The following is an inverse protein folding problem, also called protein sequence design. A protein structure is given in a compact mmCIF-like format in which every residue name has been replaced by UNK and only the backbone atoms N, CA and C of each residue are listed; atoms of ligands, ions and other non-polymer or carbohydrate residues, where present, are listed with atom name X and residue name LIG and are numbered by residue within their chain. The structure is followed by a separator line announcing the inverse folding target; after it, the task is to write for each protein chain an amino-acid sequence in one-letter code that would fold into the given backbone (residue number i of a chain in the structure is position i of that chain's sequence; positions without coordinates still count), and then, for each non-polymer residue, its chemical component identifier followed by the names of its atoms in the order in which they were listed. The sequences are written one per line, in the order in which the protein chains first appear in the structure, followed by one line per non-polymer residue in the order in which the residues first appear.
data_IF_577548730922
#
_entry.id   IF_577548730922
#
_cell.length_a   1.000
_cell.length_b   1.000
_cell.length_c   1.000
_cell.angle_alpha   90.00
_cell.angle_beta   90.00
_cell.angle_gamma   90.00
#
_symmetry.space_group_name_H-M   'P 1'
#
loop_
_entity.id
_entity.type
_entity.pdbx_description
1 polymer ?
#
# COMPACT_ATOMS: atom_id res chain seq x y z
N UNK A 1 -16.64 0.31 13.79
CA UNK A 1 -17.16 1.15 14.17
C UNK A 1 -18.64 1.19 14.99
N UNK A 2 -18.66 2.42 16.10
CA UNK A 2 -19.52 2.76 17.00
C UNK A 2 -19.94 3.64 16.87
N UNK A 3 -20.81 4.68 16.53
CA UNK A 3 -21.90 5.33 16.13
C UNK A 3 -21.35 6.16 15.04
N UNK A 4 -21.18 5.06 13.83
CA UNK A 4 -21.28 5.64 12.59
C UNK A 4 -19.55 6.09 12.45
N UNK A 5 -18.77 6.04 13.45
CA UNK A 5 -17.17 6.66 13.59
C UNK A 5 -16.18 5.67 13.48
N UNK A 6 -15.15 5.65 12.99
CA UNK A 6 -14.00 5.08 12.58
C UNK A 6 -13.35 4.24 13.71
N UNK A 7 -12.88 3.28 14.08
CA UNK A 7 -12.48 2.86 15.73
C UNK A 7 -10.81 2.63 15.67
N UNK A 8 -10.38 3.63 15.07
CA UNK A 8 -8.63 3.82 14.62
C UNK A 8 -7.80 2.73 15.63
N UNK A 9 -8.56 2.66 17.13
CA UNK A 9 -7.95 1.29 17.76
C UNK A 9 -8.17 -0.14 17.68
N UNK A 10 -8.96 -0.17 16.95
CA UNK A 10 -9.50 -1.47 16.22
C UNK A 10 -8.94 -1.74 14.65
N UNK A 11 -7.81 -2.00 14.65
CA UNK A 11 -7.17 -2.17 13.16
C UNK A 11 -6.38 -3.13 13.24
N UNK A 12 -5.40 -3.78 11.89
CA UNK A 12 -4.72 -5.14 11.85
C UNK A 12 -3.12 -5.24 12.87
N UNK A 13 -2.90 -4.31 12.93
CA UNK A 13 -1.52 -3.67 13.93
C UNK A 13 -2.69 -4.08 15.19
N UNK A 14 -3.22 -3.74 15.88
CA UNK A 14 -3.62 -4.05 17.17
C UNK A 14 -4.54 -5.79 17.05
N UNK A 15 -4.66 -5.96 16.12
CA UNK A 15 -5.23 -7.38 15.95
C UNK A 15 -3.18 -8.50 15.85
N UNK A 16 -2.73 -7.85 15.70
CA UNK A 16 -1.59 -8.30 15.12
C UNK A 16 -0.57 -8.58 16.43
N UNK A 17 -0.74 -7.20 17.38
CA UNK A 17 -0.24 -7.19 18.72
C UNK A 17 -0.67 -7.99 19.90
N UNK A 18 -2.27 -8.44 19.78
CA UNK A 18 -2.73 -9.08 20.73
C UNK A 18 -2.64 -10.66 20.08
N UNK A 19 -2.04 -11.08 18.79
CA UNK A 19 -2.26 -12.40 18.81
C UNK A 19 -0.53 -12.95 18.50
N UNK A 20 0.29 -11.23 19.49
CA UNK A 20 1.58 -12.04 19.94
C UNK A 20 2.39 -11.72 18.75
N UNK A 21 2.27 -11.27 17.74
CA UNK A 21 3.30 -10.77 16.76
C UNK A 21 3.84 -9.45 17.35
N UNK A 22 5.26 -9.17 17.57
CA UNK A 22 5.75 -7.77 17.75
C UNK A 22 5.40 -7.39 16.48
N UNK A 23 5.63 -5.61 16.00
CA UNK A 23 4.83 -5.02 15.47
C UNK A 23 5.84 -3.83 15.29
N UNK A 24 6.08 -3.64 14.24
CA UNK A 24 7.05 -1.88 13.60
C UNK A 24 6.39 -1.18 12.70
N UNK A 25 6.36 -0.05 12.06
CA UNK A 25 5.72 1.05 11.32
C UNK A 25 6.79 2.01 10.89
N UNK A 26 7.56 1.52 9.25
CA UNK A 26 8.53 2.44 8.77
C UNK A 26 7.76 3.30 7.76
N UNK A 27 7.78 4.91 8.07
CA UNK A 27 6.90 5.17 6.85
C UNK A 27 7.97 6.71 6.44
N UNK A 28 7.56 6.50 4.98
CA UNK A 28 7.90 7.26 4.04
C UNK A 28 7.10 8.92 4.27
N UNK A 29 5.81 8.48 4.32
CA UNK A 29 4.60 9.42 4.80
C UNK A 29 4.54 9.89 6.10
N UNK A 30 4.31 11.62 6.24
CA UNK A 30 4.05 12.16 6.89
C UNK A 30 3.13 11.82 8.19
N UNK A 31 3.25 12.53 9.13
CA UNK A 31 2.83 12.10 11.12
C UNK A 31 1.31 13.13 11.27
N UNK A 32 1.55 14.44 10.37
CA UNK A 32 0.74 15.42 10.88
C UNK A 32 -0.27 16.02 9.50
N UNK A 33 -1.27 15.65 9.44
CA UNK A 33 -2.11 16.65 8.00
C UNK A 33 -3.35 16.03 8.00
N UNK A 34 -4.32 16.30 7.65
CA UNK A 34 -6.01 16.34 7.46
C UNK A 34 -5.87 14.93 6.83
N UNK A 35 -5.00 14.20 6.21
CA UNK A 35 -4.92 12.52 5.66
C UNK A 35 -3.90 12.12 6.38
N UNK A 36 -3.36 12.55 6.60
CA UNK A 36 -2.17 11.60 7.61
C UNK A 36 -2.32 11.33 9.05
N UNK A 37 -2.96 11.81 9.65
CA UNK A 37 -3.51 11.61 11.39
C UNK A 37 -4.13 10.35 11.56
N UNK A 38 -4.79 9.68 10.43
CA UNK A 38 -5.85 8.92 10.36
C UNK A 38 -4.75 7.27 10.69
N UNK A 39 -3.96 7.96 9.29
CA UNK A 39 -2.64 6.86 9.23
C UNK A 39 -1.84 6.49 10.34
N UNK A 40 -1.44 8.09 11.13
CA UNK A 40 -0.27 8.24 11.94
C UNK A 40 -0.92 7.54 13.45
N UNK A 41 -2.28 7.44 13.94
CA UNK A 41 -3.10 6.68 14.52
C UNK A 41 -2.83 5.15 14.41
N UNK A 42 -3.20 4.79 13.37
CA UNK A 42 -2.72 3.51 13.20
C UNK A 42 -1.29 3.16 13.13
N UNK A 43 -0.50 3.28 12.90
CA UNK A 43 0.98 3.08 13.11
C UNK A 43 1.27 3.28 14.46
N UNK A 44 1.15 4.35 15.09
CA UNK A 44 0.95 4.37 16.74
C UNK A 44 0.47 3.27 17.66
N UNK A 45 0.37 2.48 16.86
CA UNK A 45 -0.37 1.15 17.76
C UNK A 45 0.71 0.05 17.53
N UNK A 46 1.57 0.37 16.84
CA UNK A 46 2.67 -0.83 16.50
C UNK A 46 3.13 -0.42 17.73
N UNK A 47 4.61 -1.80 17.92
CA UNK A 47 5.45 -1.44 19.19
C UNK A 47 6.38 -0.40 18.95
N UNK A 48 6.31 -0.29 17.58
CA UNK A 48 7.87 0.74 16.93
C UNK A 48 7.42 1.46 16.13
N UNK A 49 7.56 2.90 16.37
CA UNK A 49 6.94 3.45 15.08
C UNK A 49 7.73 4.42 14.46
N UNK A 50 8.44 4.30 13.45
CA UNK A 50 9.33 5.86 13.05
C UNK A 50 8.78 5.95 11.58
N UNK A 51 8.88 7.50 11.74
CA UNK A 51 8.77 7.81 10.08
C UNK A 51 9.84 8.87 10.06
N UNK A 52 10.14 8.94 8.79
CA UNK A 52 11.12 10.14 8.22
C UNK A 52 10.66 10.71 7.70
N UNK A 53 9.52 11.91 7.92
CA UNK A 53 8.98 13.17 7.84
C UNK A 53 8.67 13.26 9.34
N UNK A 54 9.23 14.74 9.67
CA UNK A 54 8.71 15.46 10.40
C UNK A 54 7.32 16.68 9.82
N UNK A 55 5.88 15.94 9.82
CA UNK A 55 5.16 17.01 9.31
C UNK A 55 4.46 16.13 8.69
N UNK A 56 3.61 16.94 7.52
CA UNK A 56 2.70 16.22 6.48
C UNK A 56 4.04 15.35 5.75
N UNK A 57 2.95 14.72 4.53
CA UNK A 57 3.78 13.63 3.24
C UNK A 57 4.50 14.99 2.65
N UNK A 58 4.82 16.05 2.18
CA UNK A 58 5.24 17.37 1.64
C UNK A 58 6.27 17.92 2.36
N UNK A 59 6.29 17.91 3.74
CA UNK A 59 7.04 18.66 4.80
C UNK A 59 8.81 18.11 4.51
N UNK A 60 9.45 16.87 3.98
CA UNK A 60 10.29 16.88 3.44
C UNK A 60 10.45 15.75 2.16
N UNK A 61 11.06 16.42 0.79
CA UNK A 61 11.15 15.63 -0.15
C UNK A 61 12.00 15.24 -0.94
N UNK A 62 13.00 15.03 0.33
CA UNK A 62 14.33 14.64 -0.33
C UNK A 62 14.67 13.04 0.84
N UNK A 63 13.35 12.77 1.75
CA UNK A 63 13.21 10.97 1.91
C UNK A 63 12.89 10.82 1.16
N UNK A 64 13.59 9.25 0.87
CA UNK A 64 13.39 8.50 -0.13
C UNK A 64 12.97 6.89 0.39
N UNK A 65 11.94 5.93 -0.12
CA UNK A 65 11.47 4.99 0.12
C UNK A 65 12.53 4.05 0.58
N UNK A 66 13.62 3.73 -0.41
CA UNK A 66 14.93 2.71 -0.16
C UNK A 66 15.58 3.14 1.53
N UNK A 67 15.26 4.42 2.01
CA UNK A 67 15.41 4.57 3.55
C UNK A 67 15.24 3.41 4.55
N UNK A 68 13.74 3.03 4.25
CA UNK A 68 13.17 2.09 4.93
C UNK A 68 13.63 0.95 4.96
N UNK A 69 14.45 0.09 3.73
CA UNK A 69 15.02 -0.75 3.63
C UNK A 69 16.19 -1.10 4.87
N UNK A 70 17.33 -0.20 5.28
CA UNK A 70 18.18 0.21 6.38
C UNK A 70 17.43 -0.25 7.66
N UNK A 71 16.38 0.17 8.29
CA UNK A 71 15.35 0.05 9.49
C UNK A 71 14.93 -1.57 9.10
N UNK A 72 14.77 -1.41 8.02
CA UNK A 72 13.73 -2.94 7.77
C UNK A 72 15.28 -4.16 8.22
N UNK A 73 16.53 -3.55 7.62
CA UNK A 73 17.43 -4.66 8.19
C UNK A 73 18.24 -4.64 9.39
N UNK A 74 17.68 -3.42 10.24
CA UNK A 74 17.90 -3.45 12.15
C UNK A 74 17.07 -4.10 12.40
N UNK A 75 16.08 -4.52 11.88
CA UNK A 75 15.09 -5.38 12.57
C UNK A 75 15.48 -6.92 12.34
N UNK A 76 15.59 -7.73 11.43
CA UNK A 76 16.39 -8.49 10.80
C UNK A 76 17.42 -9.10 11.05
N UNK A 77 18.44 -8.19 11.41
CA UNK A 77 19.25 -8.56 12.31
C UNK A 77 19.91 -9.06 13.86
N UNK A 78 18.51 -8.96 14.42
CA UNK A 78 18.27 -9.93 16.11
C UNK A 78 17.19 -10.42 15.87
N UNK A 79 17.60 -12.02 16.12
CA UNK A 79 16.93 -13.21 16.18
C UNK A 79 15.75 -12.85 17.03
N UNK A 80 14.59 -13.15 17.11
CA UNK A 80 13.17 -13.00 17.84
C UNK A 80 12.60 -14.19 18.10
N UNK A 81 12.34 -14.53 18.57
CA UNK A 81 11.07 -15.82 18.81
C UNK A 81 9.84 -15.50 19.01
N UNK A 82 9.22 -14.29 18.71
CA UNK A 82 8.03 -13.77 18.54
C UNK A 82 7.91 -13.87 16.62
N UNK A 83 6.94 -13.43 16.70
CA UNK A 83 6.56 -13.54 14.56
C UNK A 83 6.68 -11.79 14.28
N UNK A 84 6.83 -11.07 13.64
CA UNK A 84 7.19 -9.92 13.23
C UNK A 84 5.93 -9.74 12.42
N UNK A 85 5.53 -8.24 12.68
CA UNK A 85 5.17 -7.61 11.21
C UNK A 85 5.32 -6.06 11.00
N UNK A 86 6.05 -6.20 9.40
CA UNK A 86 6.74 -4.87 9.77
C UNK A 86 6.10 -4.36 8.31
N UNK A 87 5.50 -3.04 8.80
CA UNK A 87 4.89 -2.26 7.72
C UNK A 87 5.40 -1.25 7.13
N UNK A 88 6.12 -1.48 6.20
CA UNK A 88 6.45 0.02 4.97
C UNK A 88 5.59 0.59 4.50
N UNK A 89 5.59 1.62 5.16
CA UNK A 89 4.67 2.53 4.71
C UNK A 89 5.23 3.80 3.53
N UNK A 90 5.31 3.26 2.29
CA UNK A 90 5.89 4.01 1.16
C UNK A 90 5.49 5.45 0.65
N UNK A 91 6.33 6.64 0.25
CA UNK A 91 5.71 7.55 -0.43
C UNK A 91 5.34 7.27 -2.27
N UNK A 92 5.86 6.14 -2.54
CA UNK A 92 5.47 5.43 -3.88
C UNK A 92 5.32 6.32 -4.73
N UNK A 93 4.66 6.58 -5.56
CA UNK A 93 4.45 6.82 -6.95
C UNK A 93 3.19 8.23 -6.83
N UNK A 94 2.88 8.61 -5.84
CA UNK A 94 2.19 9.77 -4.83
C UNK A 94 2.37 10.85 -6.26
N UNK A 95 1.63 11.98 -5.84
CA UNK A 95 1.34 12.92 -7.17
C UNK A 95 2.54 13.70 -7.01
N UNK A 96 2.92 15.02 -8.25
CA UNK A 96 4.10 15.01 -8.17
C UNK A 96 5.22 14.47 -8.20
N UNK A 97 5.12 13.35 -9.51
CA UNK A 97 6.22 12.50 -9.62
C UNK A 97 7.74 12.87 -9.71
N UNK A 98 7.65 13.54 -10.60
CA UNK A 98 8.86 14.16 -10.61
C UNK A 98 9.76 15.00 -9.61
N UNK A 99 9.47 15.19 -7.83
CA UNK A 99 9.89 15.35 -7.43
C UNK A 99 10.49 14.54 -6.19
N UNK A 100 9.98 12.67 -6.71
CA UNK A 100 10.56 11.76 -5.90
C UNK A 100 11.62 11.20 -7.15
N UNK A 101 11.49 11.93 -8.23
CA UNK A 101 12.60 11.02 -9.32
C UNK A 101 13.60 11.92 -9.49
N UNK A 102 13.78 13.09 -9.15
CA UNK A 102 14.24 14.03 -9.23
C UNK A 102 14.36 14.59 -10.46
N UNK A 103 13.30 14.52 -11.38
CA UNK A 103 13.06 15.09 -13.27
C UNK A 103 13.33 13.72 -13.47
N UNK A 104 14.20 12.09 -12.96
CA UNK A 104 14.55 11.40 -14.22
C UNK A 104 13.28 10.66 -13.98
N UNK A 105 13.47 10.00 -15.79
CA UNK A 105 12.80 9.01 -16.07
C UNK A 105 13.64 8.27 -17.20
N UNK A 106 13.01 6.67 -17.89
CA UNK A 106 13.44 5.92 -18.55
C UNK A 106 13.36 5.95 -20.15
N UNK A 107 12.41 7.00 -20.13
CA UNK A 107 11.44 6.71 -21.51
C UNK A 107 10.68 8.32 -21.67
N UNK A 108 10.37 9.09 -22.08
CA UNK A 108 9.61 10.13 -22.33
C UNK A 108 8.54 9.53 -22.81
N UNK A 109 7.68 9.67 -21.90
CA UNK A 109 5.74 9.57 -22.33
C UNK A 109 4.61 10.67 -22.29
N UNK A 110 4.24 10.92 -23.46
CA UNK A 110 3.12 12.27 -23.15
C UNK A 110 4.04 13.75 -22.52
N UNK A 111 4.28 13.48 -21.60
CA UNK A 111 4.08 14.82 -20.58
C UNK A 111 5.89 14.31 -19.73
N UNK A 112 6.58 15.54 -19.15
CA UNK A 112 7.73 15.62 -18.01
C UNK A 112 7.02 14.38 -16.95
N UNK A 113 6.27 15.07 -16.47
CA UNK A 113 5.43 14.34 -15.41
C UNK A 113 4.82 12.61 -15.13
N UNK A 114 4.19 12.25 -16.77
CA UNK A 114 4.07 11.40 -16.76
C UNK A 114 4.75 9.82 -17.05
N UNK A 115 5.95 11.12 -17.41
CA UNK A 115 7.35 10.18 -17.61
C UNK A 115 7.82 9.55 -16.14
N UNK A 116 8.21 10.55 -15.30
CA UNK A 116 8.94 10.65 -13.65
C UNK A 116 7.12 9.34 -13.22
N UNK A 117 6.24 9.60 -13.46
CA UNK A 117 5.69 8.35 -12.74
C UNK A 117 5.51 7.29 -12.91
N UNK A 118 5.92 6.69 -14.24
CA UNK A 118 6.34 5.58 -14.89
C UNK A 118 7.63 5.30 -14.09
N UNK A 119 8.83 5.79 -14.06
CA UNK A 119 10.09 5.51 -13.46
C UNK A 119 9.48 5.42 -11.96
N UNK A 120 8.82 6.08 -10.92
CA UNK A 120 8.14 5.76 -9.34
C UNK A 120 8.11 4.54 -9.40
N UNK A 121 7.53 3.66 -10.68
CA UNK A 121 6.82 2.13 -10.62
C UNK A 121 8.62 1.58 -10.67
N UNK A 122 9.42 2.06 -10.97
CA UNK A 122 10.74 0.65 -11.32
C UNK A 122 11.29 1.37 -10.20
N UNK A 123 11.16 2.69 -9.18
CA UNK A 123 12.03 2.46 -8.18
C UNK A 123 11.15 1.37 -6.70
N UNK A 124 9.92 1.48 -7.15
CA UNK A 124 8.85 1.03 -6.47
C UNK A 124 9.56 -0.64 -6.22
N UNK A 125 9.02 -1.22 -7.63
CA UNK A 125 9.78 -2.44 -8.48
C UNK A 125 11.33 -3.08 -7.57
N UNK A 126 12.60 -1.95 -7.83
CA UNK A 126 13.70 -2.23 -7.35
C UNK A 126 13.63 -2.14 -5.62
N UNK A 127 12.90 -1.48 -4.81
CA UNK A 127 12.58 -2.06 -3.67
C UNK A 127 12.36 -2.66 -2.96
N UNK A 128 11.13 -3.33 -3.86
CA UNK A 128 10.25 -4.54 -3.69
C UNK A 128 11.37 -5.94 -3.60
N UNK A 129 12.33 -5.80 -4.71
CA UNK A 129 13.31 -6.64 -5.35
C UNK A 129 14.45 -6.39 -3.52
N UNK A 130 14.84 -5.60 -3.53
CA UNK A 130 15.82 -5.40 -2.86
C UNK A 130 15.14 -5.46 -0.68
N UNK A 131 14.07 -5.53 -0.64
CA UNK A 131 13.24 -5.99 0.44
C UNK A 131 12.91 -7.67 0.52
N UNK A 132 13.05 -8.31 -0.63
CA UNK A 132 12.40 -9.70 -0.61
C UNK A 132 14.21 -10.76 -0.55
N UNK A 133 15.22 -9.88 -1.05
CA UNK A 133 16.71 -10.44 -0.80
C UNK A 133 17.15 -10.06 0.36
N UNK A 134 16.93 -8.73 1.13
CA UNK A 134 17.05 -9.28 2.63
C UNK A 134 16.13 -9.95 3.86
N UNK A 135 15.05 -10.19 3.23
CA UNK A 135 13.71 -11.11 3.58
C UNK A 135 14.67 -12.74 3.74
N UNK A 136 15.01 -12.94 2.32
CA UNK A 136 15.88 -14.27 1.60
C UNK A 136 17.38 -14.38 2.48
N UNK A 137 17.86 -13.42 3.07
CA UNK A 137 19.19 -13.35 3.59
C UNK A 137 19.12 -13.57 4.90
N UNK A 138 17.98 -12.97 5.89
CA UNK A 138 17.58 -13.17 7.13
C UNK A 138 17.55 -14.75 7.51
N UNK A 139 17.53 -15.87 6.86
CA UNK A 139 17.27 -17.49 7.32
C UNK A 139 15.84 -17.56 7.66
N UNK A 140 15.05 -16.54 8.04
CA UNK A 140 13.66 -16.99 8.66
C UNK A 140 12.63 -17.24 7.44
N UNK A 141 11.49 -17.97 7.89
CA UNK A 141 10.60 -17.88 7.03
C UNK A 141 9.64 -17.11 6.68
N UNK A 142 8.84 -16.27 5.49
CA UNK A 142 8.67 -14.63 5.36
C UNK A 142 7.57 -15.06 4.44
N UNK A 143 6.48 -14.04 4.42
CA UNK A 143 5.55 -13.31 3.96
C UNK A 143 5.65 -12.31 3.45
N UNK A 144 5.92 -11.60 2.35
CA UNK A 144 5.29 -9.95 1.56
C UNK A 144 4.32 -9.81 0.73
N UNK A 145 3.61 -8.55 1.71
CA UNK A 145 2.28 -8.57 1.04
C UNK A 145 2.36 -7.03 0.29
N UNK A 146 2.10 -6.76 -0.98
CA UNK A 146 2.62 -5.46 -1.47
C UNK A 146 1.18 -4.76 -2.15
N UNK A 147 0.77 -3.60 -2.03
CA UNK A 147 -0.78 -3.23 -2.43
C UNK A 147 -0.06 -1.55 -2.25
N UNK A 148 -0.97 -1.04 -3.48
CA UNK A 148 -0.95 0.38 -3.47
C UNK A 148 -2.39 0.46 -2.98
N UNK A 149 -2.30 1.91 -1.70
CA UNK A 149 -3.73 2.52 -1.51
C UNK A 149 -4.69 2.75 -2.60
N UNK A 150 -4.29 3.65 -3.30
CA UNK A 150 -5.09 3.87 -4.55
C UNK A 150 -4.74 3.95 -5.73
N UNK A 151 -4.79 3.95 -6.98
CA UNK A 151 -4.09 4.72 -7.76
C UNK A 151 -4.38 6.60 -8.24
N UNK A 152 -4.15 6.88 -9.56
CA UNK A 152 -4.76 7.95 -9.90
C UNK A 152 -4.97 7.69 -11.45
N UNK A 153 -5.19 9.53 -11.49
CA UNK A 153 -6.47 9.65 -12.83
C UNK A 153 -5.28 10.55 -13.49
N UNK A 154 -5.29 11.19 -14.75
CA UNK A 154 -4.83 11.68 -15.88
C UNK A 154 -5.71 13.10 -15.24
N UNK A 155 -4.85 14.13 -15.70
CA UNK A 155 -5.21 15.82 -15.93
C UNK A 155 -4.74 16.17 -16.97
N UNK A 156 -5.25 17.31 -17.43
CA UNK A 156 -5.18 17.79 -18.59
C UNK A 156 -4.39 17.05 -20.01
N UNK A 157 -5.27 15.80 -19.38
CA UNK A 157 -4.93 14.44 -20.85
C UNK A 157 -4.51 15.25 -22.39
N UNK A 158 -3.37 14.64 -22.30
CA UNK A 158 -3.33 14.42 -24.35
C UNK A 158 -2.53 16.03 -24.58
N UNK A 159 -1.91 16.74 -23.42
CA UNK A 159 -1.21 18.09 -23.12
C UNK A 159 0.22 17.92 -22.82
N UNK A 160 0.93 18.66 -23.08
CA UNK A 160 2.28 18.91 -22.67
C UNK A 160 2.50 19.02 -21.32
N UNK A 161 1.31 19.62 -20.72
CA UNK A 161 0.78 19.55 -19.37
C UNK A 161 0.53 18.92 -18.35
N UNK A 162 0.48 17.30 -18.80
CA UNK A 162 -0.19 16.33 -18.80
C UNK A 162 0.38 15.99 -16.95
N UNK A 163 -0.62 15.55 -16.21
CA UNK A 163 -0.04 15.14 -14.85
C UNK A 163 -0.83 14.10 -14.36
N UNK A 164 -0.53 13.27 -13.03
CA UNK A 164 -1.59 12.39 -13.21
C UNK A 164 -1.76 12.91 -10.92
N UNK A 165 -3.33 12.63 -10.28
CA UNK A 165 -3.49 13.22 -9.53
C UNK A 165 -5.05 12.52 -8.71
N UNK A 166 -4.95 12.56 -7.60
CA UNK A 166 -6.34 11.60 -6.86
C UNK A 166 -7.60 12.47 -7.84
N UNK A 167 -8.50 11.10 -7.79
CA UNK A 167 -9.40 11.05 -8.51
C UNK A 167 -10.42 9.94 -7.83
N UNK A 168 -11.71 10.26 -7.51
CA UNK A 168 -12.90 8.99 -7.32
C UNK A 168 -13.87 8.71 -8.54
N UNK A 169 -13.39 9.04 -9.62
CA UNK A 169 -14.53 9.19 -10.53
C UNK A 169 -14.32 7.73 -11.91
N UNK A 170 -12.93 7.36 -11.86
CA UNK A 170 -12.69 6.29 -12.70
C UNK A 170 -12.02 5.02 -11.93
N UNK A 171 -12.25 3.94 -12.91
CA UNK A 171 -11.84 2.93 -12.17
C UNK A 171 -10.53 2.26 -12.01
N UNK A 172 -9.63 3.30 -13.07
CA UNK A 172 -8.37 3.38 -12.46
C UNK A 172 -7.85 3.21 -11.32
N UNK A 173 -8.45 4.61 -10.51
CA UNK A 173 -8.51 5.34 -9.29
C UNK A 173 -8.18 4.07 -8.34
N UNK A 174 -9.07 3.16 -8.22
CA UNK A 174 -9.10 1.73 -7.64
C UNK A 174 -8.51 0.79 -8.24
N UNK A 175 -7.72 0.28 -9.21
CA UNK A 175 -6.96 -0.62 -9.83
C UNK A 175 -5.46 -0.74 -9.28
N UNK A 176 -5.37 -0.81 -8.37
CA UNK A 176 -4.42 -1.03 -7.50
C UNK A 176 -3.31 -2.41 -8.29
N UNK A 177 -2.23 -2.91 -7.81
CA UNK A 177 -0.99 -3.74 -7.84
C UNK A 177 -1.38 -4.26 -6.38
N UNK A 178 -1.81 -5.82 -5.82
CA UNK A 178 -2.22 -6.88 -4.76
C UNK A 178 -0.86 -8.44 -5.40
N UNK A 179 0.00 -8.17 -4.64
CA UNK A 179 0.91 -9.44 -4.62
C UNK A 179 1.26 -9.56 -3.55
N UNK A 180 1.23 -11.17 -3.27
CA UNK A 180 1.48 -11.62 -1.91
C UNK A 180 3.05 -13.15 -2.25
N UNK A 181 4.11 -12.65 -1.68
CA UNK A 181 5.45 -13.69 -1.93
C UNK A 181 5.30 -14.02 -0.61
N UNK A 182 6.14 -15.59 -0.47
CA UNK A 182 6.35 -16.10 0.63
C UNK A 182 7.69 -16.81 0.37
N UNK A 183 8.78 -17.33 1.47
CA UNK A 183 9.83 -17.87 1.79
C UNK A 183 9.55 -19.60 0.45
N UNK A 184 8.23 -20.14 1.29
CA UNK A 184 8.00 -21.12 0.49
C UNK A 184 7.16 -21.70 -1.03
N UNK A 185 6.90 -20.21 -1.51
CA UNK A 185 6.09 -20.26 -2.51
C UNK A 185 6.62 -20.85 -4.00
N UNK A 186 6.19 -21.94 -4.66
CA UNK A 186 6.69 -22.62 -5.53
C UNK A 186 6.32 -22.41 -6.96
N UNK A 187 5.35 -21.62 -6.97
CA UNK A 187 4.27 -21.54 -8.37
C UNK A 187 4.19 -20.16 -8.40
N UNK A 188 4.16 -19.30 -9.77
CA UNK A 188 3.59 -18.46 -9.85
C UNK A 188 2.26 -18.37 -9.85
N UNK A 189 0.89 -17.68 -9.23
CA UNK A 189 -0.22 -17.90 -9.81
C UNK A 189 -1.19 -16.22 -9.57
N UNK A 190 -1.63 -16.20 -11.09
CA UNK A 190 -2.71 -15.01 -11.32
C UNK A 190 -3.90 -15.35 -10.86
N UNK A 191 -4.59 -14.52 -10.18
CA UNK A 191 -5.90 -14.31 -9.42
C UNK A 191 -6.55 -13.45 -10.33
N UNK A 192 -7.53 -13.78 -11.14
CA UNK A 192 -8.40 -12.70 -12.10
C UNK A 192 -9.85 -12.38 -10.84
N UNK A 193 -10.14 -13.24 -10.30
CA UNK A 193 -11.22 -12.76 -9.11
C UNK A 193 -10.83 -11.18 -8.39
N UNK A 194 -11.57 -10.33 -8.37
CA UNK A 194 -11.86 -9.50 -8.07
C UNK A 194 -12.14 -9.39 -6.65
N UNK A 195 -11.20 -8.03 -5.62
CA UNK A 195 -10.62 -8.20 -4.80
C UNK A 195 -11.04 -6.50 -4.21
N UNK A 196 -11.77 -6.53 -2.92
CA UNK A 196 -11.86 -5.01 -2.45
C UNK A 196 -10.85 -4.84 -0.96
N UNK A 197 -10.30 -3.62 -1.58
CA UNK A 197 -9.24 -3.35 0.38
C UNK A 197 -10.79 -3.03 1.04
N UNK A 198 -11.71 -2.95 1.41
CA UNK A 198 -12.95 -3.19 2.28
C UNK A 198 -12.68 -4.51 3.00
N UNK A 199 -12.52 -5.45 2.30
CA UNK A 199 -12.09 -6.88 2.62
C UNK A 199 -11.09 -7.32 3.53
N UNK A 200 -10.02 -6.32 3.44
CA UNK A 200 -8.93 -6.42 4.30
C UNK A 200 -8.35 -7.49 5.48
N UNK A 201 -9.39 -6.93 6.51
CA UNK A 201 -9.12 -7.68 7.39
C UNK A 201 -9.67 -8.80 7.56
N UNK A 202 -10.69 -9.56 6.64
CA UNK A 202 -10.61 -11.13 6.18
C UNK A 202 -9.49 -11.33 5.29
N UNK A 203 -8.26 -10.64 4.44
CA UNK A 203 -6.91 -11.01 4.17
C UNK A 203 -6.24 -11.42 5.12
N UNK A 204 -6.28 -10.52 5.60
CA UNK A 204 -5.28 -10.28 6.99
C UNK A 204 -5.52 -11.41 7.84
N UNK A 205 -6.43 -12.08 8.17
CA UNK A 205 -6.82 -12.70 9.03
C UNK A 205 -6.63 -14.36 8.31
N UNK A 206 -6.85 -14.59 7.31
CA UNK A 206 -6.70 -15.78 6.12
C UNK A 206 -5.27 -15.81 5.89
N UNK A 207 -4.17 -14.66 6.15
CA UNK A 207 -3.00 -14.50 5.66
C UNK A 207 -1.95 -15.05 6.59
N UNK A 208 -2.39 -14.23 7.97
CA UNK A 208 -1.30 -14.62 8.87
C UNK A 208 -2.31 -15.42 9.87
N UNK A 209 -3.37 -16.36 10.01
CA UNK A 209 -3.73 -17.14 10.37
C UNK A 209 -4.50 -16.72 11.46
N UNK A 210 -4.17 -15.52 12.30
CA UNK A 210 -5.09 -15.16 12.88
C UNK A 210 -6.09 -14.88 13.05
N UNK A 211 -7.42 -15.50 14.08
CA UNK A 211 -8.62 -14.95 13.93
C UNK A 211 -9.38 -14.18 15.07
N UNK A 212 -10.49 -13.94 14.76
CA UNK A 212 -11.23 -12.88 15.60
C UNK A 212 -12.68 -12.52 15.54
N UNK A 213 -13.77 -13.01 16.76
CA UNK A 213 -15.24 -13.54 16.68
C UNK A 213 -15.57 -12.52 15.38
N UNK A 214 -15.39 -11.03 15.36
CA UNK A 214 -15.83 -9.96 14.41
C UNK A 214 -15.31 -10.10 12.78
N UNK A 215 -14.14 -10.74 12.50
CA UNK A 215 -14.06 -10.82 11.38
C UNK A 215 -14.38 -12.42 10.50
N UNK A 216 -15.61 -12.64 9.96
CA UNK A 216 -16.36 -13.28 9.04
C UNK A 216 -15.58 -13.35 7.88
N UNK A 217 -14.79 -14.61 7.37
CA UNK A 217 -14.59 -15.08 6.31
C UNK A 217 -15.58 -15.24 5.14
N UNK A 218 -15.80 -14.59 4.69
CA UNK A 218 -16.98 -14.66 3.92
C UNK A 218 -16.81 -15.82 2.31
N UNK A 219 -15.46 -15.82 2.00
CA UNK A 219 -15.25 -16.32 0.93
C UNK A 219 -13.14 -16.07 1.16
N UNK A 220 -12.39 -17.17 -0.09
CA UNK A 220 -10.68 -17.44 0.40
C UNK A 220 -10.67 -16.38 -0.08
N UNK A 221 -9.89 -15.31 0.60
CA UNK A 221 -9.49 -13.92 -0.16
C UNK A 221 -8.51 -14.26 -1.16
N UNK A 222 -7.02 -15.36 -0.98
CA UNK A 222 -6.20 -15.83 -2.04
C UNK A 222 -6.97 -16.75 -2.89
N UNK A 223 -8.11 -16.87 -3.59
CA UNK A 223 -8.39 -17.96 -4.55
C UNK A 223 -8.95 -17.30 -5.92
N UNK A 224 -9.91 -18.02 -6.70
CA UNK A 224 -10.47 -17.60 -7.71
C UNK A 224 -12.27 -17.80 -7.03
N UNK A 225 -12.55 -17.71 -5.99
CA UNK A 225 -13.55 -17.63 -5.41
C UNK A 225 -13.89 -16.20 -5.95
N UNK A 226 -15.42 -16.20 -5.97
CA UNK A 226 -15.87 -15.01 -6.36
C UNK A 226 -16.42 -13.89 -4.95
N UNK A 227 -16.00 -12.52 -4.77
CA UNK A 227 -16.15 -12.12 -3.72
C UNK A 227 -17.62 -11.16 -3.41
N UNK A 228 -18.13 -11.15 -4.91
CA UNK A 228 -19.33 -10.88 -4.82
C UNK A 228 -19.56 -8.77 -5.17
N UNK A 229 -20.36 -8.17 -5.40
CA UNK A 229 -20.72 -6.77 -6.06
C UNK A 229 -19.19 -6.19 -5.17
N UNK A 230 -18.61 -5.05 -5.87
CA UNK A 230 -17.36 -4.30 -5.57
C UNK A 230 -17.85 -3.15 -5.02
N UNK A 231 -17.66 -2.35 -3.93
CA UNK A 231 -18.58 -1.10 -3.96
C UNK A 231 -16.95 0.50 -3.51
N UNK A 232 -17.47 1.11 -3.38
CA UNK A 232 -16.26 2.02 -3.18
C UNK A 232 -16.72 2.97 -2.90
N UNK A 233 -15.97 3.82 -1.58
CA UNK A 233 -16.30 5.56 -1.10
C UNK A 233 -15.85 6.43 -1.87
N UNK A 234 -16.66 7.34 -2.59
CA UNK A 234 -16.27 8.18 -3.35
C UNK A 234 -15.50 9.31 -2.42
N UNK A 235 -15.36 10.74 -3.04
CA UNK A 235 -14.78 11.32 -2.08
C UNK A 235 -16.16 12.63 -0.73
N UNK A 236 -17.29 12.24 -1.95
CA UNK A 236 -18.73 12.67 -1.02
C UNK A 236 -18.71 11.79 -0.21
N UNK A 237 -17.90 10.48 -0.04
CA UNK A 237 -18.29 9.24 1.67
C UNK A 237 -19.30 8.60 1.05
N UNK A 238 -19.59 8.72 -0.36
CA UNK A 238 -21.06 7.82 -0.30
C UNK A 238 -20.44 6.86 -0.90
N UNK A 239 -21.32 4.99 -0.63
CA UNK A 239 -21.17 3.88 -1.48
C UNK A 239 -21.63 4.04 -3.06
N UNK A 240 -20.65 3.40 -3.75
CA UNK A 240 -20.61 3.81 -5.21
C UNK A 240 -20.48 2.09 -5.51
N UNK A 241 -20.76 1.90 -6.40
CA UNK A 241 -20.89 0.63 -7.62
C UNK A 241 -19.47 0.75 -8.27
N UNK A 242 -18.53 0.03 -8.09
CA UNK A 242 -17.27 0.22 -9.09
C UNK A 242 -17.63 0.05 -10.35
N UNK A 243 -18.53 -0.72 -10.87
CA UNK A 243 -19.02 -0.86 -12.48
C UNK A 243 -19.53 0.20 -12.93
N UNK A 244 -19.76 0.91 -12.26
CA UNK A 244 -20.69 2.35 -12.61
C UNK A 244 -19.31 3.66 -12.74
N UNK A 245 -18.18 3.21 -12.70
CA UNK A 245 -17.23 4.27 -12.57
C UNK A 245 -17.05 4.56 -13.92
N UNK A 246 -16.43 5.56 -14.23
CA UNK A 246 -15.57 5.76 -15.33
C UNK A 246 -14.78 5.26 -15.95
N UNK A 247 -13.88 5.15 -17.11
CA UNK A 247 -12.32 4.90 -17.25
C UNK A 247 -11.53 5.77 -17.78
N UNK A 248 -10.07 5.62 -17.54
CA UNK A 248 -9.64 6.29 -17.75
C UNK A 248 -7.91 5.84 -18.16
N UNK A 249 -8.20 5.00 -19.09
CA UNK A 249 -7.52 4.21 -19.43
C UNK A 249 -5.83 4.32 -19.95
N UNK A 250 -4.72 4.16 -19.03
CA UNK A 250 -3.39 5.08 -20.07
C UNK A 250 -3.14 4.08 -21.50
N UNK A 251 -3.27 4.68 -22.67
CA UNK A 251 -3.64 4.67 -23.41
C UNK A 251 -2.17 5.64 -24.45
N UNK A 252 -1.05 4.80 -25.08
CA UNK A 252 -0.16 5.24 -25.56
C UNK A 252 -1.27 6.07 -27.40
N UNK A 253 -1.06 7.35 -27.42
CA UNK A 253 -1.41 7.79 -28.48
C UNK A 253 -0.02 7.36 -29.80
#
# INVERSE_FOLDING_TARGET
MVDNKPQYQDNFVTLANRAGFQTWWFSNQGQIGEYDTAIASIAKRADEAHFLKNGDFEADKNTRDDALLTMTAQVLATERTQPQLIVLHLMGSHPQACDRTQGKYATFVQSKETSCYLYTMTQTDDLLRQLYTQLRHSGDSFSLVYFSDHGLAFKERGKAVQYLAHDDKFQQNFQVPFMVLSSDSKAHRIIKARRSANDFLSFFSQWTGISAKEIKNRYRFISEQKAGPVYITNFKLQKVDYNHLGSDIFSLK
#
